data_IF_947419544106
#
_entry.id   IF_947419544106
#
_cell.length_a   1.000
_cell.length_b   1.000
_cell.length_c   1.000
_cell.angle_alpha   90.00
_cell.angle_beta   90.00
_cell.angle_gamma   90.00
#
_symmetry.space_group_name_H-M   'P 1'
#
loop_
_entity.id
_entity.type
_entity.pdbx_description
1 polymer ?
#
# COMPACT_ATOMS: atom_id res chain seq x y z
N UNK A 1 7.90 13.10 22.08
CA UNK A 1 7.79 11.50 22.64
C UNK A 1 7.68 10.87 21.25
N UNK A 2 9.11 10.28 20.86
CA UNK A 2 9.75 9.89 19.46
C UNK A 2 7.57 9.37 19.45
N UNK A 3 7.20 8.95 17.79
CA UNK A 3 6.32 8.24 17.84
C UNK A 3 6.62 6.62 17.54
N UNK A 4 5.93 5.65 17.94
CA UNK A 4 6.40 4.57 18.05
C UNK A 4 6.40 3.76 16.57
N UNK A 5 5.78 4.48 15.52
CA UNK A 5 6.01 4.06 14.36
C UNK A 5 7.00 4.63 13.89
N UNK A 6 7.97 5.76 14.20
CA UNK A 6 9.18 6.50 13.81
C UNK A 6 10.36 5.50 14.16
N UNK A 7 10.36 5.17 15.46
CA UNK A 7 11.04 4.15 15.81
C UNK A 7 11.12 2.57 15.36
N UNK A 8 10.22 2.06 14.93
CA UNK A 8 10.42 0.83 13.86
C UNK A 8 10.77 0.89 12.77
N UNK A 9 9.95 1.91 12.39
CA UNK A 9 10.93 2.19 10.71
C UNK A 9 12.13 2.28 10.99
N UNK A 10 12.43 3.24 11.77
CA UNK A 10 14.33 3.46 11.66
C UNK A 10 14.83 2.30 11.98
N UNK A 11 14.02 1.45 13.10
CA UNK A 11 15.10 0.17 13.01
C UNK A 11 14.82 -1.05 11.92
N UNK A 12 13.47 -0.88 11.08
CA UNK A 12 13.41 -1.97 9.92
C UNK A 12 14.56 -1.22 8.94
N UNK A 13 14.99 0.10 8.79
CA UNK A 13 15.93 0.39 7.73
C UNK A 13 17.30 0.29 8.16
N UNK A 14 17.62 0.37 9.80
CA UNK A 14 19.22 -0.27 9.85
C UNK A 14 19.29 -1.53 10.20
N UNK A 15 18.15 -2.70 10.36
CA UNK A 15 18.29 -3.61 9.90
C UNK A 15 18.03 -4.41 8.60
N UNK A 16 17.92 -3.42 7.69
CA UNK A 16 17.64 -4.05 6.06
C UNK A 16 16.19 -5.07 6.33
N UNK A 17 14.95 -4.42 7.37
CA UNK A 17 14.09 -5.26 6.46
C UNK A 17 13.14 -4.36 5.64
N UNK A 18 13.32 -3.04 5.30
CA UNK A 18 12.92 -2.16 4.07
C UNK A 18 13.99 -1.52 3.96
N UNK A 19 13.82 -0.73 2.47
CA UNK A 19 14.37 0.38 2.19
C UNK A 19 13.61 1.31 1.21
N UNK A 20 13.77 2.64 0.84
CA UNK A 20 12.96 3.07 0.30
C UNK A 20 13.54 2.92 -1.60
N UNK A 21 12.15 2.86 -1.76
CA UNK A 21 12.46 1.99 -3.56
C UNK A 21 13.29 2.91 -4.41
N UNK A 22 14.31 2.68 -5.22
CA UNK A 22 15.15 3.57 -6.08
C UNK A 22 15.67 4.66 -4.83
N UNK A 23 16.27 4.54 -4.05
CA UNK A 23 17.07 5.50 -3.34
C UNK A 23 18.17 6.40 -3.95
N UNK A 24 18.80 5.50 -4.72
CA UNK A 24 20.02 6.53 -5.43
C UNK A 24 19.74 7.75 -6.22
N UNK A 25 17.91 7.76 -7.31
CA UNK A 25 17.97 8.66 -7.94
C UNK A 25 16.82 9.60 -7.06
N UNK A 26 16.58 9.61 -5.87
CA UNK A 26 15.54 10.30 -4.84
C UNK A 26 14.70 9.56 -4.74
N UNK A 27 14.57 8.29 -4.46
CA UNK A 27 13.54 7.51 -4.42
C UNK A 27 11.84 8.05 -4.69
N UNK A 28 10.93 6.97 -4.64
CA UNK A 28 9.65 7.37 -4.48
C UNK A 28 8.65 7.37 -3.55
N UNK A 29 7.73 8.71 -3.20
CA UNK A 29 7.10 8.20 -1.87
C UNK A 29 6.22 7.05 -1.64
N UNK A 30 6.63 6.53 -0.84
CA UNK A 30 5.22 5.12 -0.79
C UNK A 30 5.68 4.21 -1.57
N UNK A 31 7.08 4.04 -1.69
CA UNK A 31 7.21 2.86 -2.02
C UNK A 31 8.37 2.59 -1.99
N UNK A 32 8.57 1.07 -1.86
CA UNK A 32 9.47 0.45 -0.27
C UNK A 32 10.18 -0.86 -0.52
N UNK A 33 11.59 -1.16 -0.76
CA UNK A 33 12.28 -2.21 -1.19
C UNK A 33 11.92 -3.38 -0.02
N UNK A 34 11.91 -4.79 0.04
CA UNK A 34 11.84 -5.18 1.18
C UNK A 34 13.48 -6.03 1.37
N UNK A 35 14.66 -5.56 2.07
CA UNK A 35 15.82 -6.02 2.39
C UNK A 35 15.78 -7.61 2.84
N UNK A 36 16.75 -8.44 3.09
CA UNK A 36 17.15 -9.83 3.51
C UNK A 36 15.92 -10.13 4.39
N UNK A 37 16.05 -9.21 5.39
CA UNK A 37 15.36 -9.83 6.95
C UNK A 37 13.78 -9.65 6.38
N UNK A 38 13.26 -8.72 5.53
CA UNK A 38 12.08 -8.39 4.88
C UNK A 38 11.65 -9.15 4.30
N UNK A 39 11.96 -9.68 2.95
CA UNK A 39 11.65 -10.73 2.75
C UNK A 39 11.22 -12.21 3.43
N UNK A 40 12.17 -12.70 4.41
CA UNK A 40 12.34 -13.94 5.14
C UNK A 40 10.74 -13.37 5.54
N UNK A 41 10.51 -12.35 6.76
CA UNK A 41 9.49 -11.96 7.23
C UNK A 41 8.01 -11.80 6.26
N UNK A 42 8.10 -11.20 5.29
CA UNK A 42 6.83 -11.80 4.66
C UNK A 42 6.57 -12.81 3.88
N UNK A 43 7.85 -14.03 3.59
CA UNK A 43 7.44 -14.66 3.11
C UNK A 43 6.68 -15.86 4.09
N UNK A 44 7.26 -15.39 5.26
CA UNK A 44 6.97 -16.35 6.66
C UNK A 44 5.19 -16.06 6.93
N UNK A 45 4.72 -14.47 7.05
CA UNK A 45 3.84 -13.80 7.22
C UNK A 45 2.86 -14.72 5.65
N UNK A 46 3.28 -14.69 4.31
CA UNK A 46 2.08 -15.13 3.16
C UNK A 46 2.08 -16.89 3.88
N UNK A 47 2.82 -17.22 4.49
CA UNK A 47 3.16 -19.14 4.62
C UNK A 47 2.04 -19.36 5.90
N UNK A 48 1.69 -18.40 7.03
CA UNK A 48 1.01 -18.72 7.87
C UNK A 48 -0.25 -18.25 7.72
N UNK A 49 -0.87 -16.93 6.56
CA UNK A 49 -1.72 -16.58 6.42
C UNK A 49 -2.28 -17.87 5.25
N UNK A 50 -1.14 -18.08 3.97
CA UNK A 50 -1.95 -19.34 3.16
C UNK A 50 -2.59 -20.25 4.39
N UNK A 51 -1.85 -20.78 4.87
CA UNK A 51 -2.22 -22.14 5.84
C UNK A 51 -3.47 -21.98 6.51
N UNK A 52 -3.24 -20.57 7.45
CA UNK A 52 -4.86 -20.48 7.77
C UNK A 52 -6.30 -20.63 7.57
N UNK A 53 -5.45 -19.90 5.90
CA UNK A 53 -6.91 -18.94 5.47
C UNK A 53 -7.45 -20.66 3.83
N UNK A 54 -6.47 -21.15 3.60
CA UNK A 54 -6.61 -22.19 2.71
C UNK A 54 -6.81 -23.34 3.08
N UNK A 55 -5.22 -23.68 3.77
CA UNK A 55 -4.74 -25.24 3.76
C UNK A 55 -5.66 -26.15 5.26
N UNK A 56 -6.34 -24.99 5.89
CA UNK A 56 -6.95 -25.40 7.30
C UNK A 56 -8.55 -25.03 7.19
N UNK A 57 -9.18 -24.78 5.89
CA UNK A 57 -10.28 -25.07 5.34
C UNK A 57 -10.84 -25.66 4.18
N UNK A 58 -11.88 -26.75 4.76
CA UNK A 58 -12.41 -27.95 3.54
C UNK A 58 -12.81 -26.95 2.48
N UNK A 59 -13.48 -25.91 2.52
CA UNK A 59 -13.74 -25.22 1.59
C UNK A 59 -13.56 -24.43 0.87
N UNK A 60 -12.19 -23.54 1.11
CA UNK A 60 -11.04 -22.36 0.72
C UNK A 60 -10.30 -22.97 -0.30
N UNK A 61 -10.51 -22.50 -1.54
CA UNK A 61 -9.75 -23.20 -2.29
C UNK A 61 -8.37 -22.02 -2.86
N UNK A 62 -7.28 -21.75 -3.19
CA UNK A 62 -6.02 -21.23 -3.49
C UNK A 62 -6.53 -20.99 -5.03
N UNK A 63 -6.36 -19.77 -5.53
CA UNK A 63 -6.36 -19.42 -6.57
C UNK A 63 -5.35 -18.39 -6.84
N UNK A 64 -4.49 -18.70 -8.04
CA UNK A 64 -3.36 -18.00 -8.76
C UNK A 64 -3.75 -17.37 -10.21
N UNK A 65 -4.55 -16.42 -9.98
CA UNK A 65 -4.77 -15.59 -11.05
C UNK A 65 -4.19 -14.74 -11.77
N UNK A 66 -3.67 -14.40 -13.33
CA UNK A 66 -2.79 -13.48 -13.82
C UNK A 66 -3.47 -12.36 -13.54
N UNK A 67 -2.29 -10.88 -13.46
CA UNK A 67 -2.16 -9.50 -13.31
C UNK A 67 -2.83 -8.98 -14.47
N UNK A 68 -2.21 -9.61 -15.88
CA UNK A 68 -3.14 -8.94 -16.56
C UNK A 68 -4.22 -9.39 -17.58
N UNK A 69 -5.44 -8.98 -17.60
CA UNK A 69 -6.71 -9.08 -17.70
C UNK A 69 -7.47 -8.44 -19.03
N UNK A 70 -8.54 -9.12 -19.50
CA UNK A 70 -8.97 -8.61 -20.81
C UNK A 70 -9.74 -7.19 -19.64
N UNK A 71 -9.31 -6.49 -20.85
CA UNK A 71 -10.60 -4.90 -20.38
C UNK A 71 -11.57 -5.62 -20.15
N UNK A 72 -12.57 -6.07 -20.03
CA UNK A 72 -13.75 -6.23 -19.80
C UNK A 72 -14.06 -6.95 -18.10
N UNK A 73 -13.00 -7.32 -17.94
CA UNK A 73 -13.39 -7.92 -16.56
C UNK A 73 -13.15 -6.41 -15.73
N UNK A 74 -12.50 -5.00 -16.20
CA UNK A 74 -12.32 -3.86 -15.04
C UNK A 74 -13.45 -3.09 -15.55
N UNK A 75 -13.93 -3.29 -16.56
CA UNK A 75 -15.61 -2.96 -17.26
C UNK A 75 -16.13 -3.57 -16.23
N UNK A 76 -16.44 -4.67 -16.35
CA UNK A 76 -17.17 -5.29 -15.56
C UNK A 76 -17.43 -4.85 -13.76
N UNK A 77 -16.22 -4.64 -13.53
CA UNK A 77 -16.02 -4.86 -12.09
C UNK A 77 -16.08 -2.78 -11.78
N UNK A 78 -16.33 -2.11 -12.76
CA UNK A 78 -16.53 -0.80 -12.27
C UNK A 78 -15.05 -0.16 -12.93
N UNK A 79 -13.44 -0.87 -12.67
CA UNK A 79 -12.61 0.07 -12.30
C UNK A 79 -12.21 0.96 -13.60
N UNK A 80 -12.74 0.91 -14.57
CA UNK A 80 -12.61 1.54 -15.49
C UNK A 80 -13.88 3.09 -16.42
N UNK A 81 -14.86 3.02 -15.23
CA UNK A 81 -16.19 3.63 -15.40
C UNK A 81 -16.02 4.95 -14.16
N UNK A 82 -16.84 6.00 -14.64
CA UNK A 82 -16.31 7.63 -13.60
C UNK A 82 -16.53 6.96 -12.10
N UNK A 83 -17.32 5.97 -11.81
CA UNK A 83 -17.69 5.93 -10.50
C UNK A 83 -16.08 5.53 -9.39
N UNK A 84 -14.87 4.91 -10.25
CA UNK A 84 -13.78 4.93 -9.95
C UNK A 84 -12.71 5.55 -9.53
N UNK A 85 -12.90 6.74 -9.60
CA UNK A 85 -12.20 8.29 -8.90
C UNK A 85 -12.11 8.61 -7.58
N UNK A 86 -11.33 8.83 -6.83
CA UNK A 86 -11.10 9.45 -5.82
C UNK A 86 -11.10 11.18 -5.96
N UNK A 87 -12.37 11.68 -6.05
CA UNK A 87 -11.86 13.58 -6.41
C UNK A 87 -10.66 13.94 -5.38
N UNK A 88 -9.91 14.48 -5.36
CA UNK A 88 -9.08 15.18 -5.14
C UNK A 88 -9.19 17.11 -4.75
N UNK A 89 -9.03 17.64 -3.68
CA UNK A 89 -9.23 18.80 -3.71
C UNK A 89 -7.70 19.67 -3.70
N UNK A 90 -6.87 20.24 -4.15
CA UNK A 90 -5.89 21.51 -3.94
C UNK A 90 -6.55 22.89 -3.49
N UNK A 91 -5.28 22.75 -2.07
CA UNK A 91 -5.37 24.03 -1.48
C UNK A 91 -4.74 24.96 -1.91
N UNK A 92 -5.02 26.19 -1.76
CA UNK A 92 -4.63 26.91 -2.52
C UNK A 92 -3.53 28.01 -2.22
N UNK A 93 -3.22 27.42 -0.68
CA UNK A 93 -2.17 28.12 -0.11
C UNK A 93 -0.74 27.13 -0.18
N UNK A 94 -0.84 25.90 -0.18
CA UNK A 94 0.35 25.48 -0.32
C UNK A 94 0.25 24.14 -1.45
N UNK A 95 -1.00 24.40 -2.12
CA UNK A 95 -0.66 23.21 -3.53
C UNK A 95 -0.57 22.21 -3.30
N UNK A 96 -0.83 21.51 -1.66
CA UNK A 96 -0.99 20.43 -1.41
C UNK A 96 -2.24 19.83 -2.11
N UNK A 97 -2.47 18.28 -2.48
CA UNK A 97 -3.89 17.53 -2.80
C UNK A 97 -3.55 16.61 -2.05
N UNK A 98 -5.29 16.53 -1.48
CA UNK A 98 -6.16 16.10 -0.62
C UNK A 98 -7.45 15.22 -1.36
N UNK A 99 -7.57 13.82 -0.84
CA UNK A 99 -8.54 13.37 -1.17
C UNK A 99 -9.65 14.05 -0.18
N UNK A 100 -10.95 14.05 -1.01
CA UNK A 100 -12.13 15.11 -0.26
C UNK A 100 -12.65 14.56 1.16
N UNK A 101 -12.52 12.97 1.17
CA UNK A 101 -13.27 12.45 2.02
C UNK A 101 -11.97 12.60 3.44
N UNK A 102 -10.83 12.64 3.18
CA UNK A 102 -10.06 12.85 4.45
C UNK A 102 -9.69 14.17 5.06
N UNK A 103 -10.43 15.51 4.15
CA UNK A 103 -10.46 16.44 4.65
C UNK A 103 -12.05 16.67 6.07
N UNK A 104 -11.17 17.14 6.78
CA UNK A 104 -12.44 17.47 8.10
C UNK A 104 -12.59 18.76 7.95
N UNK A 105 -13.77 19.25 8.10
CA UNK A 105 -14.64 20.70 7.66
C UNK A 105 -14.34 21.46 6.45
N UNK A 106 -13.86 20.87 5.76
CA UNK A 106 -13.28 21.27 4.35
C UNK A 106 -11.86 22.28 4.38
N UNK A 107 -10.84 21.98 5.61
CA UNK A 107 -10.22 22.49 5.99
C UNK A 107 -8.23 21.75 5.41
N UNK A 108 -7.72 22.54 5.10
CA UNK A 108 -6.55 22.14 4.95
C UNK A 108 -5.60 21.66 6.52
N UNK A 109 -5.26 20.27 6.31
CA UNK A 109 -4.11 20.06 7.56
C UNK A 109 -2.94 20.28 7.69
N UNK A 110 -2.55 20.38 6.73
CA UNK A 110 -0.74 21.19 6.54
C UNK A 110 -0.88 22.92 6.70
N UNK A 111 -1.80 23.57 6.65
CA UNK A 111 -1.49 25.50 6.43
C UNK A 111 -3.09 25.70 7.27
#
# INVERSE_FOLDING_TARGET
MANLMSKIVSLCKRRGFIFPSSEIYGGLTGFWDFGPLGVLLKNNLKKIWWHDMVETNDNIYGLDSTIILNPKVWQASGHTGSGFADPLRECKACHHRFRVDDLKKDKCPDC
#
